data_IF_769115151830
#
_entry.id   IF_769115151830
#
_cell.length_a   1.000
_cell.length_b   1.000
_cell.length_c   1.000
_cell.angle_alpha   90.00
_cell.angle_beta   90.00
_cell.angle_gamma   90.00
#
_symmetry.space_group_name_H-M   'P 1'
#
loop_
_entity.id
_entity.type
_entity.pdbx_description
1 polymer ?
#
# COMPACT_ATOMS: atom_id res chain seq x y z
N UNK A 1 20.99 14.91 20.00
CA UNK A 1 22.89 15.44 19.01
C UNK A 1 23.64 14.28 19.01
N UNK A 2 24.71 14.53 18.84
CA UNK A 2 25.57 13.26 18.57
C UNK A 2 24.94 12.12 17.44
N UNK A 3 24.75 12.72 16.11
CA UNK A 3 24.23 12.09 15.33
C UNK A 3 25.57 11.52 14.18
N UNK A 4 25.58 10.31 14.22
CA UNK A 4 27.20 9.95 13.31
C UNK A 4 26.88 9.98 11.98
N UNK A 5 25.27 10.41 11.72
CA UNK A 5 24.83 10.40 10.18
C UNK A 5 23.64 10.47 9.90
N UNK A 6 23.18 11.80 8.93
CA UNK A 6 21.63 12.15 8.99
C UNK A 6 21.20 11.60 7.10
N UNK A 7 20.91 10.60 7.39
CA UNK A 7 20.30 9.57 5.51
C UNK A 7 19.37 10.50 4.95
N UNK A 8 19.26 10.69 3.51
CA UNK A 8 18.12 11.09 2.96
C UNK A 8 17.51 12.58 3.03
N UNK A 9 18.59 13.62 3.35
CA UNK A 9 18.41 15.09 3.14
C UNK A 9 17.86 14.95 1.78
N UNK A 10 17.04 15.84 1.67
CA UNK A 10 16.18 16.86 0.31
C UNK A 10 15.73 18.05 0.54
N UNK A 11 17.14 18.68 -0.25
CA UNK A 11 16.97 20.04 -0.07
C UNK A 11 16.13 20.75 -1.21
N UNK A 12 15.92 20.56 -2.56
CA UNK A 12 15.06 20.72 -3.71
C UNK A 12 13.64 20.82 -3.68
N UNK A 13 13.17 20.12 -3.09
CA UNK A 13 11.98 19.64 -3.13
C UNK A 13 10.98 18.71 -4.07
N UNK A 14 12.23 17.88 -4.58
CA UNK A 14 12.23 16.55 -5.41
C UNK A 14 11.32 15.74 -4.96
N UNK A 15 10.18 15.26 -5.43
CA UNK A 15 9.19 14.35 -4.83
C UNK A 15 9.20 13.09 -5.37
N UNK A 16 10.37 12.53 -6.24
CA UNK A 16 10.57 11.66 -6.37
C UNK A 16 12.26 11.32 -7.19
N UNK A 17 13.19 10.42 -7.07
CA UNK A 17 14.27 10.32 -7.54
C UNK A 17 14.04 8.90 -8.63
N UNK A 18 14.67 9.10 -9.24
CA UNK A 18 14.22 8.09 -10.93
C UNK A 18 15.84 7.44 -11.26
N UNK A 19 15.80 6.45 -12.04
CA UNK A 19 17.09 5.90 -12.85
C UNK A 19 17.81 6.09 -11.91
N UNK A 20 19.44 6.06 -12.56
CA UNK A 20 20.25 6.43 -11.57
C UNK A 20 20.60 7.48 -10.12
N UNK A 21 19.31 8.12 -10.39
CA UNK A 21 19.28 9.22 -9.11
C UNK A 21 19.16 8.54 -7.93
N UNK A 22 18.38 7.38 -8.02
CA UNK A 22 18.15 6.63 -6.70
C UNK A 22 18.85 5.82 -5.98
N UNK A 23 20.06 6.25 -6.47
CA UNK A 23 21.28 5.56 -5.36
C UNK A 23 22.06 6.98 -4.90
N UNK A 24 21.61 8.02 -4.89
CA UNK A 24 22.14 9.03 -4.88
C UNK A 24 21.31 9.91 -3.64
N UNK A 25 21.80 9.19 -2.60
CA UNK A 25 21.13 10.36 -1.20
C UNK A 25 21.94 11.16 -0.27
N UNK A 26 21.08 12.23 0.08
CA UNK A 26 21.85 13.48 0.73
C UNK A 26 22.32 12.95 1.87
N UNK A 27 23.58 13.35 2.36
CA UNK A 27 24.03 12.67 4.04
C UNK A 27 24.88 14.40 4.15
N UNK A 28 24.29 14.06 5.77
CA UNK A 28 25.76 14.97 6.85
C UNK A 28 26.13 14.22 7.72
N UNK A 29 26.77 14.17 7.78
CA UNK A 29 27.96 13.43 9.25
C UNK A 29 28.40 14.45 10.37
N UNK A 30 28.45 13.64 10.95
CA UNK A 30 28.88 14.27 12.40
C UNK A 30 27.47 15.60 12.59
N UNK A 31 25.94 15.02 12.99
CA UNK A 31 25.24 16.07 12.69
C UNK A 31 24.56 16.03 14.32
N UNK A 32 23.69 17.50 14.23
CA UNK A 32 22.18 17.41 14.90
C UNK A 32 21.29 17.93 14.27
N UNK A 33 20.06 17.43 14.80
CA UNK A 33 18.71 17.84 14.55
C UNK A 33 17.72 18.42 15.51
N UNK A 34 16.87 19.32 15.42
CA UNK A 34 15.95 19.69 16.15
C UNK A 34 14.81 19.47 15.35
N UNK A 35 13.28 19.23 16.11
CA UNK A 35 12.08 19.31 15.90
C UNK A 35 11.35 20.05 16.72
N UNK A 36 10.41 21.00 16.17
CA UNK A 36 9.37 21.57 16.78
C UNK A 36 8.08 21.29 16.31
N UNK A 37 6.94 21.55 16.91
CA UNK A 37 5.55 21.19 16.52
C UNK A 37 5.80 20.27 15.36
N UNK A 38 6.46 18.95 15.80
CA UNK A 38 6.31 17.64 14.88
C UNK A 38 6.87 17.89 13.58
N UNK A 39 7.83 19.07 13.14
CA UNK A 39 8.44 19.27 12.07
C UNK A 39 9.90 19.54 12.21
N UNK A 40 11.03 19.34 11.56
CA UNK A 40 12.22 19.46 11.25
C UNK A 40 12.50 20.76 10.73
N UNK A 41 12.58 21.97 12.45
CA UNK A 41 12.62 23.45 12.23
C UNK A 41 14.29 23.51 11.63
N UNK A 42 15.47 22.65 12.48
CA UNK A 42 16.64 22.30 11.72
C UNK A 42 18.00 21.58 12.10
N UNK A 43 18.57 21.70 11.23
CA UNK A 43 19.59 20.69 11.26
C UNK A 43 21.08 21.16 10.94
N UNK A 44 22.62 20.86 11.39
CA UNK A 44 23.32 20.95 10.85
C UNK A 44 24.81 19.97 11.57
N UNK A 45 26.24 20.06 11.45
CA UNK A 45 26.90 19.68 12.14
C UNK A 45 26.90 20.01 13.27
N UNK A 46 27.38 19.23 14.25
CA UNK A 46 27.44 19.36 15.85
C UNK A 46 29.01 20.44 15.92
N UNK A 47 29.83 20.81 15.15
CA UNK A 47 30.41 21.99 15.56
C UNK A 47 29.54 23.34 15.02
N UNK A 48 28.74 23.19 14.27
CA UNK A 48 27.26 24.43 14.37
C UNK A 48 26.60 24.94 15.49
N UNK A 49 26.81 23.56 16.08
CA UNK A 49 25.42 23.48 17.39
C UNK A 49 25.71 24.76 18.40
N UNK A 50 25.24 25.67 18.16
CA UNK A 50 24.95 26.93 19.11
C UNK A 50 24.41 26.54 20.41
N UNK A 51 24.03 27.14 21.40
CA UNK A 51 23.11 26.78 22.18
C UNK A 51 21.31 27.29 21.80
N UNK A 52 20.71 26.02 21.87
CA UNK A 52 19.70 25.99 21.68
C UNK A 52 18.83 25.32 22.43
N UNK A 53 18.09 26.40 23.16
CA UNK A 53 16.84 25.92 24.04
C UNK A 53 15.75 24.66 23.78
N UNK A 54 15.60 23.47 24.36
CA UNK A 54 15.08 22.55 23.71
C UNK A 54 14.36 22.05 25.37
N UNK A 55 12.91 21.53 25.29
CA UNK A 55 12.14 20.52 26.08
C UNK A 55 12.89 19.41 26.39
N UNK A 56 13.33 18.67 25.22
CA UNK A 56 13.89 17.12 25.43
C UNK A 56 15.18 17.36 24.73
N UNK A 57 16.22 16.68 25.08
CA UNK A 57 17.39 16.55 24.26
C UNK A 57 17.87 14.65 24.17
N UNK A 58 18.07 14.43 23.26
CA UNK A 58 17.94 13.08 22.45
C UNK A 58 19.58 12.98 22.65
N UNK A 59 20.73 12.11 23.00
CA UNK A 59 21.64 12.03 22.54
C UNK A 59 21.78 10.44 21.59
N UNK A 60 22.05 10.69 20.44
CA UNK A 60 22.17 9.58 19.56
C UNK A 60 23.18 8.43 19.54
N UNK A 61 24.30 9.23 20.68
CA UNK A 61 25.30 8.21 21.00
C UNK A 61 26.17 7.68 18.95
N UNK A 62 26.22 8.30 18.40
CA UNK A 62 26.75 7.98 17.19
C UNK A 62 25.78 7.25 16.41
N UNK A 63 24.80 7.08 16.39
CA UNK A 63 23.42 6.38 15.59
C UNK A 63 23.23 7.71 14.14
N UNK A 64 22.89 6.37 13.46
CA UNK A 64 22.61 7.34 11.90
C UNK A 64 21.20 7.44 12.07
N UNK A 65 20.31 8.57 11.62
CA UNK A 65 19.07 8.88 11.34
C UNK A 65 18.63 8.67 10.29
N UNK A 66 17.60 7.78 9.59
CA UNK A 66 16.90 7.44 8.48
C UNK A 66 15.89 8.11 8.36
N UNK A 67 15.17 8.51 7.49
CA UNK A 67 13.43 8.60 7.16
C UNK A 67 13.05 7.09 7.59
N UNK A 68 11.79 7.37 8.61
CA UNK A 68 10.87 5.76 8.78
C UNK A 68 10.35 5.33 7.20
N UNK A 69 10.39 4.16 7.68
CA UNK A 69 9.45 3.63 6.18
C UNK A 69 8.16 4.18 5.64
N UNK A 70 8.04 4.27 4.90
CA UNK A 70 6.55 4.25 4.40
C UNK A 70 6.53 3.21 3.42
N UNK A 71 5.47 2.41 4.53
CA UNK A 71 4.70 0.95 3.36
C UNK A 71 3.48 1.38 2.55
N UNK A 72 3.58 1.67 1.76
CA UNK A 72 2.64 2.28 0.93
C UNK A 72 0.94 1.07 0.22
N UNK A 73 1.46 -0.24 0.40
CA UNK A 73 0.64 -1.44 0.11
C UNK A 73 0.50 -2.15 1.52
N UNK A 74 -0.51 -1.91 1.94
CA UNK A 74 -0.83 -3.11 3.01
C UNK A 74 -2.24 -3.33 3.28
N UNK A 75 -2.76 -4.24 3.66
CA UNK A 75 -3.99 -5.16 4.17
C UNK A 75 -4.27 -5.42 5.48
N UNK A 76 -4.15 -4.50 6.43
CA UNK A 76 -3.67 -4.30 8.07
C UNK A 76 -5.07 -5.07 8.33
N UNK A 77 -5.93 -4.70 8.02
CA UNK A 77 -7.06 -4.68 8.76
C UNK A 77 -8.02 -5.76 8.13
N UNK A 78 -7.82 -6.94 8.35
CA UNK A 78 -8.65 -8.22 8.24
C UNK A 78 -8.72 -8.98 9.63
N UNK A 79 -9.58 -9.94 9.49
CA UNK A 79 -10.48 -11.27 10.85
C UNK A 79 -9.23 -12.01 10.50
N UNK A 80 -8.53 -12.61 10.56
CA UNK A 80 -7.78 -14.02 11.46
C UNK A 80 -6.79 -13.95 10.11
N UNK A 81 -5.93 -14.98 10.24
CA UNK A 81 -5.24 -15.40 9.69
C UNK A 81 -5.11 -16.45 8.48
N UNK A 82 -4.57 -16.83 7.62
CA UNK A 82 -4.39 -18.06 6.40
C UNK A 82 -3.40 -18.95 6.94
N UNK A 83 -2.86 -18.88 7.84
CA UNK A 83 -1.70 -20.01 8.19
C UNK A 83 -1.72 -21.50 7.51
N UNK A 84 -2.82 -21.70 7.68
CA UNK A 84 -3.90 -22.88 7.11
C UNK A 84 -3.42 -23.08 5.36
N UNK A 85 -3.65 -21.85 4.82
CA UNK A 85 -3.34 -22.02 3.56
C UNK A 85 -1.90 -22.03 3.16
N UNK A 86 -1.14 -21.34 4.03
CA UNK A 86 0.76 -21.56 3.85
C UNK A 86 0.96 -22.85 4.07
N UNK A 87 0.57 -24.11 4.25
CA UNK A 87 0.34 -25.43 4.73
C UNK A 87 -0.12 -26.24 3.65
N UNK A 88 -0.83 -25.79 3.25
CA UNK A 88 -1.58 -26.34 1.81
C UNK A 88 -0.72 -25.74 0.74
N UNK A 89 0.15 -24.62 0.24
CA UNK A 89 1.08 -24.11 -0.51
C UNK A 89 2.31 -24.72 -0.48
N UNK A 90 2.85 -25.62 0.91
CA UNK A 90 4.10 -26.40 1.62
C UNK A 90 3.65 -27.84 0.97
N UNK A 91 2.55 -28.26 0.68
CA UNK A 91 2.48 -29.36 0.38
C UNK A 91 2.15 -29.34 -1.28
N UNK A 92 2.47 -28.42 -1.39
CA UNK A 92 2.28 -28.74 -3.32
C UNK A 92 0.63 -28.21 -3.94
N UNK A 93 -0.03 -27.72 -3.08
CA UNK A 93 -1.28 -27.12 -3.64
C UNK A 93 -0.94 -26.01 -4.43
N UNK A 94 -1.87 -25.98 -5.46
CA UNK A 94 -2.23 -24.57 -6.48
C UNK A 94 -2.98 -23.56 -5.23
N UNK A 95 -3.06 -22.08 -6.03
CA UNK A 95 -3.17 -21.23 -5.40
C UNK A 95 -5.12 -21.27 -5.91
N UNK A 96 -5.31 -21.71 -7.43
CA UNK A 96 -6.64 -22.35 -7.66
C UNK A 96 -7.51 -23.56 -6.93
N UNK A 97 -6.27 -24.31 -6.42
CA UNK A 97 -7.11 -25.37 -5.59
C UNK A 97 -6.88 -24.78 -4.11
N UNK A 98 -6.28 -24.06 -3.45
CA UNK A 98 -6.57 -23.72 -2.56
C UNK A 98 -7.93 -22.80 -2.41
N UNK A 99 -8.08 -21.79 -3.54
CA UNK A 99 -9.61 -20.99 -3.89
C UNK A 99 -10.43 -21.87 -3.90
N UNK A 100 -10.43 -23.28 -4.49
CA UNK A 100 -11.17 -24.07 -4.36
C UNK A 100 -11.81 -24.91 -3.43
N UNK A 101 -11.12 -24.93 -2.40
CA UNK A 101 -11.14 -25.13 -1.10
C UNK A 101 -11.66 -24.40 -0.39
N UNK A 102 -12.00 -23.05 -0.52
CA UNK A 102 -12.74 -22.04 0.01
C UNK A 102 -11.65 -21.04 0.71
N UNK A 103 -10.38 -21.14 -0.01
CA UNK A 103 -8.82 -20.03 0.65
C UNK A 103 -9.28 -18.81 -0.41
N UNK A 104 -8.36 -17.81 -0.13
CA UNK A 104 -8.45 -16.86 -0.50
C UNK A 104 -8.99 -15.45 -0.17
N UNK A 105 -9.20 -14.61 -1.04
CA UNK A 105 -9.80 -13.24 -0.53
C UNK A 105 -11.55 -13.70 0.25
N UNK A 106 -11.88 -14.58 -0.59
CA UNK A 106 -13.79 -15.04 0.11
C UNK A 106 -13.71 -15.92 1.22
N UNK A 107 -12.59 -16.11 1.58
CA UNK A 107 -12.56 -16.71 3.03
C UNK A 107 -12.60 -16.08 3.67
N UNK A 108 -11.29 -14.70 3.79
CA UNK A 108 -11.20 -13.96 4.46
C UNK A 108 -12.42 -13.08 4.85
N UNK A 109 -13.49 -13.00 3.60
CA UNK A 109 -14.77 -12.07 3.52
C UNK A 109 -15.57 -12.76 4.60
N UNK A 110 -15.81 -13.83 4.46
CA UNK A 110 -16.70 -14.92 5.07
C UNK A 110 -16.31 -14.38 6.55
N UNK A 111 -15.00 -14.74 6.78
CA UNK A 111 -14.53 -14.51 8.58
C UNK A 111 -14.79 -12.90 9.21
N UNK A 112 -14.61 -11.71 7.70
CA UNK A 112 -14.91 -10.41 8.26
C UNK A 112 -16.33 -10.04 8.40
N UNK A 113 -16.81 -10.55 7.72
CA UNK A 113 -18.09 -10.25 8.16
C UNK A 113 -18.52 -10.32 9.02
N UNK A 114 -18.35 -11.67 9.87
CA UNK A 114 -18.69 -12.27 11.50
C UNK A 114 -18.48 -11.47 12.82
N UNK A 115 -16.56 -11.29 12.27
CA UNK A 115 -15.91 -10.64 13.06
C UNK A 115 -16.98 -9.06 13.52
N UNK A 116 -16.90 -8.40 14.71
CA UNK A 116 -17.60 -7.04 14.98
C UNK A 116 -16.19 -5.85 14.77
N UNK A 117 -16.66 -5.06 14.99
CA UNK A 117 -16.37 -3.79 14.54
C UNK A 117 -14.62 -3.57 15.31
N UNK A 118 -14.59 -3.50 17.17
CA UNK A 118 -13.84 -3.74 18.14
C UNK A 118 -12.69 -4.98 18.18
N UNK A 119 -13.06 -6.18 18.13
CA UNK A 119 -12.30 -7.12 17.45
C UNK A 119 -11.61 -7.05 16.18
N UNK A 120 -12.14 -6.45 15.15
CA UNK A 120 -11.37 -6.59 14.20
C UNK A 120 -10.30 -5.12 14.20
N UNK A 121 -11.15 -4.09 15.28
CA UNK A 121 -9.56 -2.93 15.49
C UNK A 121 -8.33 -3.84 16.24
N UNK A 122 -8.97 -4.38 17.71
CA UNK A 122 -8.17 -5.21 18.38
C UNK A 122 -7.09 -5.81 17.63
N UNK A 123 -7.33 -6.60 16.76
CA UNK A 123 -6.72 -7.09 15.86
C UNK A 123 -5.42 -6.80 15.05
N UNK A 124 -6.14 -5.38 14.27
CA UNK A 124 -5.54 -4.94 13.51
C UNK A 124 -4.30 -3.96 14.26
N UNK A 125 -4.80 -3.57 15.45
CA UNK A 125 -3.69 -3.05 16.28
C UNK A 125 -2.23 -3.51 16.45
N UNK A 126 -2.60 -4.81 16.69
CA UNK A 126 -1.42 -5.78 17.51
C UNK A 126 -0.32 -5.41 15.76
N UNK A 127 -0.81 -5.61 15.00
CA UNK A 127 -0.01 -5.55 13.40
C UNK A 127 0.38 -3.95 12.90
N UNK A 128 -0.18 -3.44 13.78
CA UNK A 128 0.05 -1.60 13.55
C UNK A 128 1.47 -1.75 14.51
N UNK A 129 1.27 -2.24 16.15
CA UNK A 129 2.56 -1.79 16.63
C UNK A 129 3.42 -2.61 16.12
N UNK A 130 3.35 -4.10 15.50
CA UNK A 130 4.32 -4.49 15.00
C UNK A 130 5.48 -3.72 13.94
N UNK A 131 4.81 -3.14 12.71
CA UNK A 131 5.34 -2.26 11.91
C UNK A 131 6.07 -0.88 12.51
N UNK A 132 4.92 -0.42 13.42
CA UNK A 132 5.57 1.03 14.01
C UNK A 132 7.18 0.60 14.72
N UNK A 133 7.16 -0.72 15.39
CA UNK A 133 8.95 -1.32 16.38
C UNK A 133 9.87 -1.75 14.57
N UNK A 134 9.06 -2.05 13.74
CA UNK A 134 9.93 -1.79 12.97
C UNK A 134 10.65 -1.16 12.20
N UNK A 135 10.44 0.12 12.20
CA UNK A 135 10.22 1.71 12.08
C UNK A 135 9.12 2.43 10.77
N UNK A 136 8.02 1.57 10.73
CA UNK A 136 7.50 1.77 9.14
C UNK A 136 6.91 3.82 10.16
N UNK A 137 6.34 4.67 9.69
CA UNK A 137 6.15 5.77 10.11
C UNK A 137 4.81 6.53 9.31
N UNK A 138 4.48 6.11 8.05
CA UNK A 138 3.46 6.23 7.19
C UNK A 138 3.07 4.53 7.11
N UNK A 139 1.53 4.49 6.45
CA UNK A 139 1.28 3.37 6.23
C UNK A 139 -0.26 3.26 5.26
N UNK A 140 -0.12 3.05 4.47
CA UNK A 140 -1.24 2.88 3.38
C UNK A 140 -1.96 1.47 3.74
N UNK A 141 -3.51 1.91 4.60
CA UNK A 141 -4.16 0.42 4.75
C UNK A 141 -5.24 -0.05 3.86
N UNK A 142 -5.34 -0.80 3.00
CA UNK A 142 -6.82 -1.36 1.98
C UNK A 142 -7.67 -1.98 2.82
N UNK A 143 -8.69 -1.26 2.56
CA UNK A 143 -9.86 -2.45 2.60
C UNK A 143 -10.42 -3.63 1.92
N UNK A 144 -11.32 -4.65 1.46
CA UNK A 144 -11.29 -5.07 0.33
C UNK A 144 -11.46 -7.02 0.95
N UNK A 145 -11.65 -6.59 2.51
CA UNK A 145 -11.96 -8.34 2.52
C UNK A 145 -13.66 -7.87 3.29
N UNK A 146 -14.47 -6.66 2.86
CA UNK A 146 -15.26 -6.42 2.91
C UNK A 146 -16.54 -7.21 2.23
N UNK A 147 -16.30 -6.68 0.66
CA UNK A 147 -17.12 -7.33 -0.77
C UNK A 147 -18.68 -7.23 -0.30
N UNK A 148 -19.05 -6.14 0.21
CA UNK A 148 -20.32 -5.37 0.97
C UNK A 148 -20.45 -4.15 1.40
N UNK A 149 -21.14 -3.15 1.24
CA UNK A 149 -20.78 -2.24 1.43
C UNK A 149 -20.94 -1.86 2.92
N UNK A 150 -21.90 -2.48 3.87
CA UNK A 150 -21.55 -2.53 5.39
C UNK A 150 -20.31 -3.17 6.11
N UNK A 151 -19.94 -4.24 5.32
CA UNK A 151 -18.41 -4.78 5.58
C UNK A 151 -17.09 -3.59 4.97
N UNK A 152 -17.05 -3.07 4.10
CA UNK A 152 -16.48 -2.72 3.30
C UNK A 152 -16.08 -0.74 4.29
N UNK A 153 -17.53 -0.19 4.46
CA UNK A 153 -17.37 0.33 5.83
C UNK A 153 -16.88 0.07 6.88
N UNK A 154 -17.45 -0.59 7.13
CA UNK A 154 -16.62 -1.14 8.63
C UNK A 154 -14.94 -1.07 8.70
N UNK A 155 -14.35 -1.98 7.84
CA UNK A 155 -13.09 -1.70 7.23
C UNK A 155 -12.69 -0.35 7.68
N UNK A 156 -13.07 0.42 6.93
CA UNK A 156 -12.59 1.89 6.55
C UNK A 156 -12.54 2.46 7.73
N UNK A 157 -13.79 2.27 8.49
CA UNK A 157 -14.16 3.02 9.78
C UNK A 157 -12.92 2.64 11.16
N UNK A 158 -12.58 1.27 11.39
CA UNK A 158 -11.53 0.96 11.53
C UNK A 158 -10.31 1.43 11.51
N UNK A 159 -10.31 1.79 10.32
CA UNK A 159 -8.71 2.40 9.69
C UNK A 159 -9.30 3.70 9.97
N UNK A 160 -9.93 4.58 10.33
CA UNK A 160 -9.67 5.55 10.43
C UNK A 160 -9.52 5.82 12.11
N UNK A 161 -9.71 4.53 13.00
CA UNK A 161 -10.13 4.58 14.38
C UNK A 161 -8.02 4.41 14.43
N UNK A 162 -7.66 3.62 13.84
CA UNK A 162 -6.27 3.25 13.78
C UNK A 162 -5.66 4.77 13.54
N UNK A 163 -6.24 5.22 12.70
CA UNK A 163 -5.44 6.98 12.58
C UNK A 163 -5.60 7.68 13.42
N UNK A 164 -6.71 7.71 14.15
CA UNK A 164 -7.00 8.56 15.09
C UNK A 164 -5.71 8.31 16.66
N UNK A 165 -6.00 6.94 16.48
CA UNK A 165 -5.36 6.11 17.82
C UNK A 165 -3.26 6.14 18.13
N UNK A 166 -2.87 6.11 16.72
CA UNK A 166 -1.43 5.98 16.39
C UNK A 166 -0.55 7.22 16.23
N UNK A 167 0.29 7.65 16.68
CA UNK A 167 1.66 8.51 15.98
C UNK A 167 2.06 8.31 14.44
N UNK A 168 0.96 7.24 13.69
CA UNK A 168 2.05 7.53 12.42
C UNK A 168 1.09 7.80 11.65
N UNK A 169 1.56 8.42 10.27
CA UNK A 169 0.65 9.07 9.19
C UNK A 169 0.18 7.68 8.48
N UNK A 170 -1.25 7.28 8.57
CA UNK A 170 -1.74 6.44 8.35
C UNK A 170 -3.08 6.84 7.15
N UNK A 171 -3.06 6.33 5.48
CA UNK A 171 -4.01 6.65 4.53
C UNK A 171 -4.66 5.17 4.42
N UNK A 172 -5.96 5.83 4.17
CA UNK A 172 -6.79 4.66 3.94
C UNK A 172 -6.99 4.54 2.23
N UNK A 173 -7.14 3.10 1.98
CA UNK A 173 -7.59 3.16 0.44
C UNK A 173 -8.94 1.97 0.66
N UNK A 174 -10.20 2.63 -0.55
CA UNK A 174 -11.14 1.69 -0.76
C UNK A 174 -10.87 0.45 -1.98
N UNK A 175 -10.83 -0.66 -1.74
CA UNK A 175 -10.75 -1.30 -2.39
C UNK A 175 -11.82 -2.67 -2.52
N UNK A 176 -12.87 -1.93 -2.57
CA UNK A 176 -14.16 -3.07 -2.62
C UNK A 176 -13.96 -3.88 -3.94
N UNK A 177 -13.37 -3.22 -5.14
CA UNK A 177 -13.04 -4.12 -6.34
C UNK A 177 -11.77 -4.87 -6.30
N UNK A 178 -11.60 -5.90 -4.87
CA UNK A 178 -10.80 -6.61 -4.52
C UNK A 178 -11.05 -8.16 -4.93
N UNK A 179 -12.68 -8.63 -5.44
CA UNK A 179 -12.33 -10.05 -5.96
C UNK A 179 -14.22 -9.28 -6.07
N UNK A 180 -14.82 -10.62 -6.53
CA UNK A 180 -16.47 -10.35 -6.97
C UNK A 180 -16.92 -11.36 -5.84
N UNK A 181 -17.89 -10.45 -4.63
CA UNK A 181 -18.45 -11.20 -3.83
C UNK A 181 -18.75 -12.60 -4.06
N UNK A 182 -19.15 -13.51 -3.18
CA UNK A 182 -20.22 -14.75 -3.33
C UNK A 182 -21.60 -14.86 -4.20
N UNK A 183 -22.23 -14.09 -3.18
CA UNK A 183 -24.09 -13.15 -4.23
C UNK A 183 -24.01 -12.81 -5.06
N UNK A 184 -22.73 -12.59 -5.55
CA UNK A 184 -22.47 -11.69 -7.14
C UNK A 184 -21.97 -12.80 -8.19
N UNK A 185 -21.71 -13.60 -8.02
CA UNK A 185 -20.43 -14.54 -8.91
C UNK A 185 -22.04 -15.50 -9.82
N UNK A 186 -20.75 -14.92 -11.34
CA UNK A 186 -21.68 -14.84 -12.40
C UNK A 186 -22.06 -13.75 -13.39
N UNK A 187 -22.06 -12.85 -11.75
CA UNK A 187 -22.67 -11.32 -12.31
C UNK A 187 -21.80 -10.21 -12.07
N UNK A 188 -20.84 -10.30 -12.61
CA UNK A 188 -19.86 -9.51 -11.80
C UNK A 188 -19.93 -7.78 -12.46
N UNK A 189 -20.47 -8.19 -13.66
CA UNK A 189 -21.35 -6.43 -13.97
C UNK A 189 -22.13 -5.81 -12.84
N UNK A 190 -22.80 -6.50 -12.52
CA UNK A 190 -23.91 -6.24 -11.68
C UNK A 190 -23.19 -6.06 -10.01
N UNK A 191 -21.92 -6.54 -9.62
CA UNK A 191 -20.73 -6.40 -8.65
C UNK A 191 -20.06 -4.76 -8.89
N UNK A 192 -19.75 -4.90 -10.08
CA UNK A 192 -19.54 -3.12 -10.49
C UNK A 192 -20.33 -2.23 -10.12
N UNK A 193 -21.27 -2.23 -11.03
CA UNK A 193 -22.89 -1.63 -10.28
C UNK A 193 -22.59 -0.99 -9.36
N UNK A 194 -22.90 -2.55 -8.23
CA UNK A 194 -23.00 -1.94 -6.72
C UNK A 194 -21.79 -1.30 -6.02
N UNK A 195 -20.19 -1.20 -6.85
CA UNK A 195 -19.10 -1.04 -6.38
C UNK A 195 -19.19 0.66 -6.87
N UNK A 196 -19.94 1.12 -7.97
CA UNK A 196 -19.73 2.35 -8.36
C UNK A 196 -21.09 3.38 -8.02
N UNK A 197 -21.82 2.89 -7.57
CA UNK A 197 -23.46 3.43 -7.43
C UNK A 197 -23.84 3.19 -6.02
N UNK A 198 -23.17 2.36 -4.79
CA UNK A 198 -23.69 2.21 -3.50
C UNK A 198 -22.20 2.31 -2.95
N UNK A 199 -21.77 1.79 -2.79
CA UNK A 199 -20.49 1.25 -1.94
C UNK A 199 -19.70 2.82 -2.28
N UNK A 200 -18.76 3.57 -3.34
CA UNK A 200 -17.79 4.36 -3.36
C UNK A 200 -19.07 5.72 -3.01
N UNK A 201 -19.78 5.71 -3.40
CA UNK A 201 -20.84 6.94 -2.69
C UNK A 201 -21.03 6.84 -1.33
N UNK A 202 -21.21 6.04 -0.63
CA UNK A 202 -21.18 5.43 0.53
C UNK A 202 -19.45 6.31 1.42
N UNK A 203 -18.61 5.26 0.88
CA UNK A 203 -17.19 5.67 1.35
C UNK A 203 -17.38 7.40 1.44
N UNK A 204 -17.54 8.15 0.39
CA UNK A 204 -17.31 9.32 0.09
C UNK A 204 -18.26 10.01 1.09
N UNK A 205 -19.54 9.57 1.39
CA UNK A 205 -20.19 10.52 1.98
C UNK A 205 -19.77 10.26 3.55
N UNK A 206 -18.87 9.66 3.97
CA UNK A 206 -18.18 9.50 5.16
C UNK A 206 -16.71 10.00 5.07
N UNK A 207 -16.36 10.23 4.50
CA UNK A 207 -15.11 10.68 4.06
C UNK A 207 -13.89 10.01 4.71
N UNK A 208 -13.97 8.62 4.15
CA UNK A 208 -13.29 7.35 4.72
C UNK A 208 -12.05 7.06 4.24
N UNK A 209 -11.82 7.27 2.98
CA UNK A 209 -11.18 7.29 1.84
C UNK A 209 -10.28 8.10 1.49
N UNK A 210 -8.83 8.22 1.26
CA UNK A 210 -8.26 8.82 0.49
C UNK A 210 -7.93 8.58 -0.80
N UNK A 211 -7.50 7.30 -1.40
CA UNK A 211 -7.58 6.28 -2.56
C UNK A 211 -8.69 5.22 -2.52
N UNK A 212 -8.44 4.88 -4.24
CA UNK A 212 -9.42 3.98 -4.54
C UNK A 212 -8.48 3.06 -5.06
N UNK A 213 -8.43 1.70 -5.15
CA UNK A 213 -7.87 0.33 -5.76
C UNK A 213 -8.83 -0.85 -6.41
N UNK A 214 -7.96 -1.31 -7.34
CA UNK A 214 -8.65 -2.39 -8.12
C UNK A 214 -8.06 -3.03 -8.41
N UNK A 215 -8.29 -4.61 -8.44
CA UNK A 215 -7.12 -5.77 -8.86
C UNK A 215 -7.78 -5.72 -10.13
N UNK A 216 -6.93 -5.09 -10.91
CA UNK A 216 -7.14 -5.50 -12.40
C UNK A 216 -6.58 -6.25 -12.84
N UNK A 217 -6.89 -7.45 -13.22
CA UNK A 217 -5.36 -8.81 -13.35
C UNK A 217 -6.90 -9.71 -13.94
N UNK A 218 -6.07 -11.13 -14.49
CA UNK A 218 -6.66 -12.37 -15.13
C UNK A 218 -7.45 -12.61 -14.75
N UNK A 219 -9.05 -13.14 -14.24
CA UNK A 219 -9.59 -13.52 -13.20
C UNK A 219 -10.49 -13.12 -12.29
N UNK A 220 -10.00 -11.51 -11.93
CA UNK A 220 -10.43 -10.43 -11.52
C UNK A 220 -11.27 -9.45 -12.45
N UNK A 221 -10.68 -7.99 -12.32
CA UNK A 221 -11.66 -6.62 -12.86
C UNK A 221 -11.06 -6.89 -14.04
N UNK A 222 -11.63 -6.59 -15.47
CA UNK A 222 -11.39 -6.30 -16.71
C UNK A 222 -10.45 -5.18 -16.47
N UNK A 223 -9.94 -3.94 -17.42
CA UNK A 223 -9.27 -3.00 -17.68
C UNK A 223 -10.42 -1.99 -17.93
N UNK A 224 -11.56 -2.57 -18.83
CA UNK A 224 -12.64 -1.71 -18.91
C UNK A 224 -13.54 -1.43 -17.57
N UNK A 225 -13.86 -2.50 -17.10
CA UNK A 225 -14.27 -2.45 -15.80
C UNK A 225 -13.93 -1.54 -14.48
N UNK A 226 -12.00 -1.78 -14.51
CA UNK A 226 -11.60 -0.84 -13.64
C UNK A 226 -11.56 0.89 -14.24
N UNK A 227 -11.55 0.62 -15.50
CA UNK A 227 -11.46 2.15 -15.96
C UNK A 227 -12.63 2.96 -15.33
N UNK A 228 -13.94 2.18 -15.42
CA UNK A 228 -15.17 2.25 -14.97
C UNK A 228 -15.18 2.59 -13.15
N UNK A 229 -14.84 1.95 -12.77
CA UNK A 229 -14.59 2.44 -11.39
C UNK A 229 -13.86 3.86 -10.57
N UNK A 230 -12.83 3.53 -11.26
CA UNK A 230 -11.35 4.63 -11.51
C UNK A 230 -12.14 6.34 -11.71
N UNK A 231 -12.99 5.77 -12.58
CA UNK A 231 -13.79 7.60 -13.23
C UNK A 231 -15.03 7.72 -12.22
N UNK A 232 -15.58 6.85 -11.62
CA UNK A 232 -16.65 7.09 -10.53
C UNK A 232 -16.27 7.39 -9.40
N UNK A 233 -15.11 6.98 -9.16
CA UNK A 233 -14.23 7.18 -7.54
C UNK A 233 -13.83 8.77 -8.00
N UNK A 234 -13.33 9.32 -8.79
CA UNK A 234 -12.23 10.40 -9.26
C UNK A 234 -13.76 11.80 -9.23
N UNK A 235 -14.83 11.17 -9.61
CA UNK A 235 -16.13 12.24 -9.24
C UNK A 235 -15.88 12.63 -8.00
N UNK A 236 -15.78 11.88 -7.47
CA UNK A 236 -15.77 11.67 -5.54
C UNK A 236 -14.23 12.17 -4.79
N UNK A 237 -13.52 12.48 -5.72
CA UNK A 237 -12.29 13.28 -5.30
C UNK A 237 -11.14 12.24 -4.77
N UNK A 238 -11.50 11.44 -5.22
CA UNK A 238 -10.76 9.69 -4.68
C UNK A 238 -9.86 9.84 -5.76
N UNK A 239 -8.47 9.52 -5.23
CA UNK A 239 -7.26 9.01 -6.42
C UNK A 239 -6.89 7.73 -6.41
N UNK A 240 -6.73 7.45 -7.60
CA UNK A 240 -6.86 5.74 -8.31
C UNK A 240 -5.31 5.09 -7.62
N UNK A 241 -5.54 4.01 -7.34
CA UNK A 241 -4.09 3.25 -7.60
C UNK A 241 -4.56 1.97 -7.86
N UNK A 242 -3.79 0.88 -8.35
CA UNK A 242 -3.93 0.07 -8.80
C UNK A 242 -3.28 -1.67 -8.65
N UNK A 243 -3.87 -2.63 -8.32
CA UNK A 243 -2.98 -3.88 -8.40
C UNK A 243 -3.18 -4.63 -9.86
N UNK A 244 -2.00 -4.38 -10.22
CA UNK A 244 -1.73 -4.67 -11.65
C UNK A 244 -0.52 -5.72 -12.41
N UNK A 245 -0.81 -6.79 -13.11
CA UNK A 245 0.32 -7.79 -13.50
C UNK A 245 0.75 -8.34 -12.57
N UNK A 246 0.19 -8.78 -11.59
CA UNK A 246 0.60 -9.99 -10.82
C UNK A 246 0.20 -10.89 -11.02
N UNK A 247 -0.89 -11.67 -11.85
CA UNK A 247 -0.35 -13.16 -12.20
C UNK A 247 -0.27 -13.04 -13.76
N UNK A 248 -0.28 -11.90 -14.76
CA UNK A 248 -0.61 -11.87 -15.92
C UNK A 248 -0.64 -10.33 -16.36
N UNK A 249 -0.16 -10.45 -17.87
CA UNK A 249 0.13 -8.78 -18.42
C UNK A 249 -1.42 -8.80 -19.37
N UNK A 250 -2.41 -8.13 -17.81
CA UNK A 250 -3.61 -7.85 -17.84
C UNK A 250 -3.74 -6.32 -18.42
N UNK A 251 -2.78 -5.48 -19.11
CA UNK A 251 -3.20 -4.30 -19.18
C UNK A 251 -3.61 -3.77 -17.82
N UNK A 252 -3.23 -3.75 -16.64
CA UNK A 252 -3.51 -3.25 -15.81
C UNK A 252 -2.57 -1.63 -15.34
N UNK A 253 -1.32 -2.03 -15.72
CA UNK A 253 -0.40 -1.22 -16.30
C UNK A 253 -0.85 0.27 -17.40
N UNK A 254 -1.75 -0.47 -18.10
CA UNK A 254 -1.80 0.68 -18.82
C UNK A 254 -3.03 1.82 -18.81
N UNK A 255 -4.17 0.73 -18.04
CA UNK A 255 -5.18 1.86 -17.49
C UNK A 255 -4.54 2.47 -16.68
N UNK A 256 -3.83 2.16 -15.54
CA UNK A 256 -3.64 2.70 -14.49
C UNK A 256 -2.71 4.18 -15.08
N UNK A 257 -1.53 4.10 -16.20
CA UNK A 257 -1.01 5.62 -16.47
C UNK A 257 -2.55 6.08 -17.24
N UNK A 258 -3.50 5.66 -17.93
CA UNK A 258 -4.84 6.37 -18.38
C UNK A 258 -5.25 7.09 -17.32
N UNK A 259 -5.63 6.83 -16.43
CA UNK A 259 -6.62 7.00 -15.27
C UNK A 259 -5.56 8.17 -14.28
N UNK A 260 -4.26 8.41 -14.44
CA UNK A 260 -3.46 9.32 -13.78
C UNK A 260 -3.85 8.48 -12.01
N UNK A 261 -3.66 7.21 -12.19
CA UNK A 261 -3.33 6.59 -10.95
C UNK A 261 -1.84 6.76 -10.32
N UNK A 262 -2.03 7.70 -8.71
CA UNK A 262 -0.72 7.71 -8.14
C UNK A 262 0.39 5.96 -8.27
N UNK A 263 0.04 4.88 -7.94
CA UNK A 263 0.63 3.78 -8.61
C UNK A 263 0.01 2.54 -9.25
N UNK A 264 0.41 1.69 -9.54
CA UNK A 264 0.64 0.43 -10.20
C UNK A 264 1.22 -0.19 -9.26
N UNK A 265 0.57 -1.24 -8.56
CA UNK A 265 1.66 -2.14 -7.68
C UNK A 265 1.52 -3.81 -8.45
N UNK A 266 2.15 -4.28 -7.73
CA UNK A 266 2.77 -5.94 -7.84
C UNK A 266 3.54 -6.32 -9.22
N UNK A 267 3.63 -5.95 -10.22
CA UNK A 267 3.80 -5.90 -11.54
C UNK A 267 4.91 -6.99 -11.56
N UNK A 268 4.42 -8.22 -11.17
CA UNK A 268 5.39 -9.10 -11.22
C UNK A 268 5.48 -10.40 -13.16
N UNK A 269 4.46 -9.41 -13.62
CA UNK A 269 4.65 -9.64 -14.98
C UNK A 269 4.41 -8.62 -15.41
N UNK A 270 5.42 -7.79 -15.85
CA UNK A 270 5.81 -6.66 -16.81
C UNK A 270 6.49 -7.10 -17.77
N UNK A 271 6.56 -6.48 -19.07
CA UNK A 271 7.47 -6.54 -19.83
C UNK A 271 7.64 -5.16 -20.43
N UNK A 272 8.04 -5.25 -21.65
CA UNK A 272 8.97 -3.82 -22.25
C UNK A 272 8.29 -2.61 -22.87
N UNK A 273 6.68 -3.39 -22.97
CA UNK A 273 5.69 -2.63 -23.06
C UNK A 273 5.18 -1.38 -22.30
N UNK A 274 4.64 -2.13 -20.95
CA UNK A 274 4.32 -2.13 -19.52
C UNK A 274 5.59 -0.97 -19.23
N UNK A 275 7.00 -0.97 -19.55
CA UNK A 275 7.52 -0.40 -18.74
C UNK A 275 7.68 0.88 -19.78
N UNK A 276 7.49 1.15 -20.90
CA UNK A 276 7.16 2.66 -21.77
C UNK A 276 6.27 2.70 -21.60
N UNK A 277 5.33 2.45 -21.22
CA UNK A 277 3.77 3.20 -21.15
C UNK A 277 3.99 4.02 -19.70
N UNK A 278 4.57 3.71 -18.29
CA UNK A 278 4.97 4.00 -17.23
C UNK A 278 6.16 4.96 -17.92
N UNK A 279 7.19 5.46 -18.90
CA UNK A 279 7.83 6.47 -18.97
C UNK A 279 7.11 7.63 -19.40
N UNK A 280 7.82 8.25 -18.63
CA UNK A 280 7.56 10.11 -18.65
C UNK A 280 6.17 10.11 -18.10
N UNK A 281 4.97 9.10 -17.28
CA UNK A 281 3.93 9.37 -16.46
C UNK A 281 4.36 9.81 -15.26
N UNK A 282 3.89 9.67 -14.28
CA UNK A 282 3.23 10.30 -12.97
C UNK A 282 2.97 9.41 -11.82
N UNK A 283 2.55 8.46 -12.21
CA UNK A 283 2.36 7.29 -11.99
C UNK A 283 3.57 6.04 -11.49
N UNK A 284 3.74 5.60 -10.41
CA UNK A 284 5.07 5.02 -9.83
C UNK A 284 4.66 3.47 -9.48
N UNK A 285 5.41 2.96 -10.58
CA UNK A 285 5.79 1.49 -10.01
C UNK A 285 5.97 1.52 -8.72
N UNK A 286 5.11 -0.25 -7.81
CA UNK A 286 5.22 -0.27 -6.17
C UNK A 286 5.07 -1.80 -6.53
N UNK A 287 6.57 -2.34 -6.09
CA UNK A 287 6.86 -3.28 -6.34
C UNK A 287 6.35 -4.18 -4.82
N UNK A 288 6.25 -5.22 -4.72
CA UNK A 288 5.48 -6.16 -3.50
C UNK A 288 6.56 -7.48 -3.34
N UNK A 289 7.92 -7.46 -3.46
CA UNK A 289 9.02 -8.63 -3.19
C UNK A 289 8.77 -9.72 -2.05
N UNK A 290 7.71 -9.21 -1.11
CA UNK A 290 7.83 -9.95 0.18
C UNK A 290 6.20 -11.14 -0.56
N UNK A 291 5.53 -10.31 -1.33
CA UNK A 291 4.70 -11.34 -1.73
C UNK A 291 4.82 -12.14 -2.95
N UNK A 292 5.65 -11.70 -4.25
CA UNK A 292 6.70 -12.55 -4.92
C UNK A 292 7.41 -13.53 -4.14
N UNK A 293 7.84 -13.79 -3.16
CA UNK A 293 8.97 -14.38 -2.17
C UNK A 293 7.60 -15.59 -1.98
N UNK A 294 6.64 -14.67 -1.34
CA UNK A 294 5.67 -16.23 0.01
C UNK A 294 4.96 -17.13 -1.41
N UNK A 295 4.55 -16.56 -2.33
CA UNK A 295 3.80 -17.14 -3.48
C UNK A 295 4.58 -17.74 -4.09
N UNK A 296 6.26 -17.73 -4.10
CA UNK A 296 6.64 -18.80 -4.90
C UNK A 296 6.56 -18.26 -6.98
N UNK A 297 6.72 -16.95 -7.35
CA UNK A 297 6.62 -16.20 -8.35
C UNK A 297 7.79 -15.34 -8.56
N UNK A 298 7.45 -15.96 -9.88
CA UNK A 298 9.15 -14.78 -10.17
C UNK A 298 8.78 -12.88 -9.73
N UNK A 299 10.08 -12.15 -9.38
CA UNK A 299 10.49 -11.12 -8.89
C UNK A 299 9.93 -9.96 -10.36
N UNK A 300 9.26 -8.41 -9.62
CA UNK A 300 8.88 -7.73 -10.15
C UNK A 300 10.39 -7.36 -10.85
N UNK A 301 10.57 -6.89 -12.15
CA UNK A 301 11.86 -6.47 -13.10
C UNK A 301 12.32 -5.30 -13.18
N UNK A 302 12.45 -5.00 -11.82
CA UNK A 302 12.98 -4.03 -10.73
C UNK A 302 14.35 -3.35 -11.67
N UNK A 303 15.20 -3.70 -11.76
CA UNK A 303 16.47 -3.38 -12.77
C UNK A 303 16.28 -2.72 -14.11
N UNK A 304 15.28 -3.59 -14.80
CA UNK A 304 14.81 -3.22 -16.09
C UNK A 304 13.96 -1.55 -16.10
N UNK A 305 13.17 -1.70 -15.03
CA UNK A 305 12.15 -0.26 -15.07
C UNK A 305 13.28 0.61 -14.31
N UNK A 306 13.93 0.46 -13.11
CA UNK A 306 15.26 1.76 -13.44
C UNK A 306 16.27 1.79 -13.91
N UNK A 307 16.97 0.92 -14.99
CA UNK A 307 17.45 1.30 -16.23
C UNK A 307 16.83 1.93 -16.84
N UNK A 308 15.64 1.66 -17.18
CA UNK A 308 14.93 2.82 -18.54
C UNK A 308 14.50 4.19 -17.43
N UNK A 309 14.77 4.24 -16.47
CA UNK A 309 14.58 6.03 -16.07
C UNK A 309 13.48 5.86 -15.06
N UNK A 310 13.02 5.21 -14.43
CA UNK A 310 11.86 4.72 -13.93
C UNK A 310 12.27 5.30 -12.74
N UNK A 311 11.45 5.94 -11.58
CA UNK A 311 11.40 5.35 -9.70
C UNK A 311 10.76 4.22 -9.92
N UNK A 312 11.48 3.67 -8.56
CA UNK A 312 10.51 2.60 -8.31
C UNK A 312 10.23 2.37 -6.21
N UNK A 313 8.92 2.28 -6.13
CA UNK A 313 8.91 2.35 -4.70
C UNK A 313 8.86 0.44 -3.88
N UNK A 314 8.83 0.60 -2.78
CA UNK A 314 8.49 -0.66 -2.41
C UNK A 314 7.77 -0.55 -1.45
N UNK A 315 6.82 -1.72 -0.98
CA UNK A 315 5.95 -2.17 -0.14
C UNK A 315 5.62 -3.37 0.36
N UNK A 316 5.35 -3.74 1.78
CA UNK A 316 5.12 -5.25 2.03
C UNK A 316 4.18 -6.06 1.61
N UNK A 317 2.77 -5.47 1.09
CA UNK A 317 2.00 -5.71 0.85
C UNK A 317 1.36 -7.13 2.15
N UNK A 318 1.37 -6.51 3.24
CA UNK A 318 1.18 -6.69 4.33
C UNK A 318 -0.30 -7.71 4.45
N UNK A 319 -0.63 -8.29 4.44
CA UNK A 319 -2.08 -9.17 4.40
C UNK A 319 -1.93 -10.62 4.91
N UNK A 320 -2.98 -11.27 4.87
CA UNK A 320 -3.43 -12.77 5.44
C UNK A 320 -3.28 -13.43 4.89
N UNK A 321 -2.66 -13.55 3.66
CA UNK A 321 -2.46 -14.68 2.75
C UNK A 321 -1.18 -15.23 1.55
N UNK A 322 -0.25 -13.60 1.98
CA UNK A 322 0.69 -13.85 0.53
C UNK A 322 2.02 -12.89 1.52
N UNK A 323 1.83 -12.76 2.64
CA UNK A 323 3.15 -11.57 3.11
C UNK A 323 3.04 -12.25 4.79
#
# INVERSE_FOLDING_TARGET
>A
KNIARIVGIESTGRLRCCGADMNKLGTLDDAWLLAEDGRFAAFGRMDSLGDIAADEVVDAAGGMLFPSFCDSHTHLVYAGSREREFLDKINGLSYEEIARRGGGILNSADRLHETSEDELYAQAMERVREIAAMGTGCVEIKSGYGLSTGDELKMLRVIRRIRESVPLEVRATFLGAHAVARAYRGRQGEYVDLVCNEMLPAVAAEGLADFVDVFCDEGFFTVEETARILKAARKLGLRAKIHANELAVSGGVQVGVACDALSVDHLERMGREEIEALRGAATMPTLLPGAAFFLGMSYPPARAMIDAGLGVALASDYNPGSS
#
